data_IF_958209028665
#
_entry.id   IF_958209028665
#
_cell.length_a   1.000
_cell.length_b   1.000
_cell.length_c   1.000
_cell.angle_alpha   90.00
_cell.angle_beta   90.00
_cell.angle_gamma   90.00
#
_symmetry.space_group_name_H-M   'P 1'
#
loop_
_entity.id
_entity.type
_entity.pdbx_description
1 polymer ?
#
# COMPACT_ATOMS: atom_id res chain seq x y z
N UNK A 1 -37.96 24.51 -40.33
CA UNK A 1 -37.05 24.25 -40.72
C UNK A 1 -35.60 25.09 -40.32
N UNK A 2 -35.85 26.18 -39.37
CA UNK A 2 -34.32 27.00 -38.88
C UNK A 2 -34.51 26.25 -37.75
N UNK A 3 -35.21 25.97 -36.94
CA UNK A 3 -35.04 25.76 -35.56
C UNK A 3 -34.78 24.12 -35.52
N UNK A 4 -34.74 23.10 -36.69
CA UNK A 4 -34.42 22.18 -36.62
C UNK A 4 -32.58 22.33 -36.99
N UNK A 5 -32.55 23.25 -37.77
CA UNK A 5 -30.95 23.42 -38.31
C UNK A 5 -29.95 24.03 -37.54
N UNK A 6 -30.97 25.20 -36.43
CA UNK A 6 -30.21 25.47 -34.72
C UNK A 6 -29.26 24.25 -34.37
N UNK A 7 -30.37 23.05 -33.88
CA UNK A 7 -30.54 22.17 -33.28
C UNK A 7 -29.66 21.26 -33.96
N UNK A 8 -29.23 20.85 -35.07
CA UNK A 8 -27.93 20.16 -35.47
C UNK A 8 -26.54 20.90 -35.11
N UNK A 9 -26.90 21.93 -35.96
CA UNK A 9 -25.34 22.95 -35.66
C UNK A 9 -25.27 23.11 -34.30
N UNK A 10 -25.88 23.02 -32.89
CA UNK A 10 -25.55 23.06 -31.72
C UNK A 10 -25.08 21.63 -31.29
N UNK A 11 -25.60 20.22 -31.85
CA UNK A 11 -25.26 19.00 -31.62
C UNK A 11 -24.06 19.20 -32.39
N UNK A 12 -23.56 19.27 -33.48
CA UNK A 12 -22.38 18.96 -33.90
C UNK A 12 -20.68 19.46 -33.73
N UNK A 13 -21.59 21.39 -32.99
CA UNK A 13 -20.42 21.87 -32.17
C UNK A 13 -20.11 21.45 -30.38
N UNK A 14 -21.12 20.45 -30.20
CA UNK A 14 -20.38 19.72 -28.12
C UNK A 14 -19.89 18.22 -29.00
N UNK A 15 -20.35 17.80 -30.21
CA UNK A 15 -19.14 16.37 -30.63
C UNK A 15 -17.77 16.53 -30.95
N UNK A 16 -17.59 18.13 -31.40
CA UNK A 16 -16.25 18.99 -31.25
C UNK A 16 -15.21 19.31 -30.38
N UNK A 17 -16.18 19.26 -28.96
CA UNK A 17 -15.45 19.36 -27.69
C UNK A 17 -14.69 17.86 -27.29
N UNK A 18 -15.27 16.65 -27.87
CA UNK A 18 -14.88 15.65 -27.50
C UNK A 18 -13.75 15.31 -27.91
N UNK A 19 -13.46 15.82 -29.10
CA UNK A 19 -12.04 15.08 -30.07
C UNK A 19 -10.68 16.10 -29.29
N UNK A 20 -10.80 17.00 -28.84
CA UNK A 20 -9.44 18.03 -28.12
C UNK A 20 -9.27 17.28 -26.79
N UNK A 21 -9.52 15.95 -26.62
CA UNK A 21 -8.67 15.36 -25.50
C UNK A 21 -7.30 14.97 -26.08
N UNK A 22 -6.07 16.03 -25.80
CA UNK A 22 -4.56 15.68 -25.99
C UNK A 22 -4.59 13.82 -25.50
N UNK A 23 -3.77 12.75 -26.37
CA UNK A 23 -3.60 11.86 -25.43
C UNK A 23 -2.61 12.17 -24.55
N UNK A 24 -3.04 11.67 -23.18
CA UNK A 24 -2.75 11.93 -22.24
C UNK A 24 -1.25 10.86 -22.14
N UNK A 25 -0.77 11.94 -22.24
CA UNK A 25 0.86 11.23 -21.86
C UNK A 25 1.38 10.44 -21.07
N UNK A 26 0.45 9.61 -20.66
CA UNK A 26 0.69 8.21 -19.48
C UNK A 26 2.02 8.07 -19.89
N UNK A 27 2.79 8.70 -18.61
CA UNK A 27 3.63 8.51 -18.33
C UNK A 27 4.05 6.97 -17.87
N UNK A 28 4.91 6.06 -19.27
CA UNK A 28 5.00 4.90 -18.62
C UNK A 28 5.58 4.72 -17.14
N UNK A 29 5.01 3.78 -16.32
CA UNK A 29 5.02 4.06 -14.60
C UNK A 29 6.34 2.96 -14.75
N UNK A 30 7.43 3.61 -14.04
CA UNK A 30 8.96 3.24 -13.55
C UNK A 30 8.78 2.36 -12.57
N UNK A 31 9.51 1.55 -12.50
CA UNK A 31 9.80 0.31 -11.33
C UNK A 31 9.57 1.10 -9.97
N UNK A 32 10.37 1.92 -10.12
CA UNK A 32 10.10 2.71 -8.66
C UNK A 32 9.00 3.78 -8.58
N UNK A 33 8.13 4.07 -9.33
CA UNK A 33 6.82 4.31 -9.25
C UNK A 33 5.68 3.30 -8.54
N UNK A 34 5.94 2.14 -8.92
CA UNK A 34 5.15 0.99 -9.09
C UNK A 34 5.14 0.61 -7.99
N UNK A 35 6.64 0.26 -7.35
CA UNK A 35 7.40 -0.24 -6.32
C UNK A 35 6.56 0.91 -5.19
N UNK A 36 6.71 1.66 -4.89
CA UNK A 36 6.48 3.12 -3.93
C UNK A 36 4.52 3.11 -3.94
N UNK A 37 3.86 2.52 -5.09
CA UNK A 37 2.76 2.90 -5.02
C UNK A 37 2.11 1.72 -4.28
N UNK A 38 2.68 0.59 -4.29
CA UNK A 38 2.73 -1.02 -3.60
C UNK A 38 2.70 -1.27 -2.43
N UNK A 39 3.83 0.04 -2.02
CA UNK A 39 3.93 0.21 -0.50
C UNK A 39 2.98 0.80 0.19
N UNK A 40 2.86 2.01 -0.32
CA UNK A 40 1.93 3.29 0.07
C UNK A 40 0.27 2.67 0.40
N UNK A 41 0.43 1.60 -0.69
CA UNK A 41 -1.34 1.02 -0.36
C UNK A 41 -1.14 0.13 0.77
N UNK A 42 -0.25 -0.94 1.08
CA UNK A 42 -0.07 -1.69 2.44
C UNK A 42 0.17 -1.45 3.09
N UNK A 43 0.92 0.22 3.47
CA UNK A 43 1.31 0.95 4.79
C UNK A 43 0.00 1.43 4.65
N UNK A 44 -1.15 2.27 4.29
CA UNK A 44 -2.58 2.54 4.34
C UNK A 44 -3.63 1.90 4.79
N UNK A 45 -3.29 0.05 4.84
CA UNK A 45 -3.94 -0.80 5.26
C UNK A 45 -3.70 -1.52 6.57
N UNK A 46 -1.99 -2.17 7.02
CA UNK A 46 -1.47 -2.11 7.79
C UNK A 46 -1.59 -1.33 8.93
N UNK A 47 -0.63 -0.06 8.88
CA UNK A 47 -0.40 1.17 9.99
C UNK A 47 -1.79 1.24 10.63
N UNK A 48 -2.84 1.49 9.83
CA UNK A 48 -4.17 1.83 11.09
C UNK A 48 -4.70 0.35 11.74
N UNK A 49 -4.78 -0.50 10.91
CA UNK A 49 -4.95 -2.06 11.58
C UNK A 49 -3.76 -2.12 12.78
N UNK A 50 -2.67 -1.83 13.06
CA UNK A 50 -1.94 -1.93 14.06
C UNK A 50 -1.82 -0.69 15.12
N UNK A 51 -2.36 0.32 14.56
CA UNK A 51 -3.29 1.32 15.43
C UNK A 51 -4.19 0.79 15.95
N UNK A 52 -5.07 0.17 15.29
CA UNK A 52 -6.74 0.25 16.47
C UNK A 52 -6.67 -1.01 17.08
N UNK A 53 -5.90 -2.08 16.89
CA UNK A 53 -5.79 -3.31 17.92
C UNK A 53 -5.45 -2.63 19.14
N UNK A 54 -6.34 -3.15 19.89
CA UNK A 54 -6.11 -3.32 21.43
C UNK A 54 -4.73 -3.75 21.75
N UNK A 55 -3.84 -2.97 22.82
CA UNK A 55 -2.31 -3.57 23.36
C UNK A 55 -2.94 -4.80 24.19
N UNK A 56 -3.45 -4.75 24.73
CA UNK A 56 -3.89 -6.53 25.38
C UNK A 56 -4.18 -7.43 24.46
N UNK A 57 -4.39 -7.15 23.31
CA UNK A 57 -4.69 -8.39 21.82
C UNK A 57 -3.23 -8.37 21.14
N UNK A 58 -1.93 -8.23 21.00
CA UNK A 58 -0.83 -7.98 20.59
C UNK A 58 -0.54 -9.21 20.86
N UNK A 59 -1.02 -9.55 21.50
CA UNK A 59 -0.21 -11.54 22.09
C UNK A 59 -1.23 -12.37 21.08
N UNK A 60 -2.61 -11.54 20.63
CA UNK A 60 -3.48 -12.79 19.94
C UNK A 60 -2.65 -13.69 18.93
N UNK A 61 -2.67 -15.01 18.94
CA UNK A 61 -2.79 -15.55 18.09
C UNK A 61 -4.14 -16.80 17.86
N UNK A 62 -4.65 -16.91 16.73
CA UNK A 62 -5.86 -17.93 16.65
C UNK A 62 -5.55 -19.21 16.90
N UNK A 63 -6.18 -20.07 18.39
CA UNK A 63 -6.79 -20.96 18.37
C UNK A 63 -7.65 -21.98 18.07
N UNK A 64 -8.65 -21.69 17.62
CA UNK A 64 -9.62 -22.28 16.77
C UNK A 64 -9.43 -22.39 15.42
N UNK A 65 -9.36 -24.17 15.56
CA UNK A 65 -8.77 -24.84 14.34
C UNK A 65 -7.34 -25.26 14.16
N UNK A 66 -7.02 -25.76 13.16
CA UNK A 66 -4.92 -26.25 13.13
C UNK A 66 -4.71 -25.34 12.94
N UNK A 67 -4.29 -23.97 13.19
CA UNK A 67 -3.42 -22.70 13.83
C UNK A 67 -2.40 -23.30 14.66
N UNK A 68 -1.48 -24.04 14.40
CA UNK A 68 -0.46 -24.88 15.09
C UNK A 68 0.50 -23.88 14.61
N UNK A 69 1.57 -23.22 15.87
CA UNK A 69 3.19 -22.33 15.70
C UNK A 69 2.50 -20.89 14.11
N UNK A 70 1.58 -20.41 14.67
CA UNK A 70 1.38 -19.15 13.77
C UNK A 70 2.22 -18.07 14.69
N UNK A 71 2.70 -16.88 13.91
CA UNK A 71 2.72 -15.77 14.69
C UNK A 71 1.58 -14.80 15.43
N UNK A 72 1.63 -13.96 16.53
CA UNK A 72 0.72 -13.74 17.39
C UNK A 72 0.48 -12.10 15.75
N UNK A 73 0.17 -11.42 17.04
CA UNK A 73 -0.46 -10.00 16.36
C UNK A 73 0.58 -9.14 16.26
N UNK A 74 1.41 -9.23 17.16
CA UNK A 74 2.62 -8.39 17.82
C UNK A 74 3.78 -9.07 16.60
N UNK A 75 4.31 -10.49 16.60
CA UNK A 75 5.50 -11.07 15.69
C UNK A 75 4.89 -11.25 14.72
N UNK A 76 3.83 -10.55 13.98
CA UNK A 76 3.28 -10.15 12.82
C UNK A 76 3.86 -9.16 12.50
N UNK A 77 3.30 -8.13 12.98
CA UNK A 77 4.06 -6.54 12.73
C UNK A 77 5.40 -6.38 13.31
N UNK A 78 5.69 -7.00 13.75
CA UNK A 78 7.43 -6.71 14.21
C UNK A 78 8.02 -7.50 12.91
N UNK A 79 7.84 -8.54 12.73
CA UNK A 79 8.51 -9.62 11.16
C UNK A 79 8.08 -8.38 9.94
N UNK A 80 7.00 -7.52 9.78
CA UNK A 80 6.58 -7.06 8.36
C UNK A 80 7.59 -5.69 9.09
N UNK A 81 7.93 -5.05 10.06
CA UNK A 81 8.74 -3.70 9.95
C UNK A 81 10.36 -4.03 9.91
N UNK A 82 10.47 -5.66 10.63
CA UNK A 82 12.28 -6.20 10.19
C UNK A 82 12.58 -6.46 8.80
N UNK A 83 11.72 -6.77 7.68
CA UNK A 83 11.60 -7.08 6.84
C UNK A 83 11.49 -6.15 5.59
N UNK A 84 10.98 -4.98 6.02
CA UNK A 84 11.59 -3.75 5.55
C UNK A 84 12.35 -3.04 5.56
N UNK A 85 12.99 -2.75 6.67
CA UNK A 85 14.72 -2.58 6.93
C UNK A 85 15.61 -3.64 6.28
N UNK A 86 15.40 -4.70 6.13
CA UNK A 86 15.97 -6.01 5.14
C UNK A 86 15.71 -5.62 3.88
N UNK A 87 14.66 -5.53 3.15
CA UNK A 87 14.56 -5.23 1.77
C UNK A 87 15.12 -3.68 1.49
N UNK A 88 15.13 -2.50 2.40
CA UNK A 88 15.35 -1.11 2.20
C UNK A 88 16.78 -1.30 1.91
N UNK A 89 17.27 -1.69 2.81
CA UNK A 89 18.91 -1.40 3.21
C UNK A 89 19.51 -2.33 2.29
N UNK A 90 18.91 -3.83 1.56
CA UNK A 90 19.55 -4.39 0.64
C UNK A 90 19.05 -4.12 -0.97
N UNK A 91 18.17 -3.35 -1.56
CA UNK A 91 18.11 -2.14 -2.82
C UNK A 91 19.09 -0.77 -2.34
N UNK A 92 19.20 -0.48 -1.19
CA UNK A 92 20.06 1.25 -1.56
C UNK A 92 21.55 0.25 -1.56
N UNK A 93 21.90 -0.62 -1.17
CA UNK A 93 23.38 -1.33 -0.92
C UNK A 93 23.47 -0.91 0.63
N UNK A 94 23.26 -0.83 1.77
CA UNK A 94 23.70 -0.04 2.85
C UNK A 94 23.62 -0.98 4.27
N UNK A 95 24.09 -1.16 5.09
CA UNK A 95 24.20 -1.88 6.02
C UNK A 95 22.63 -1.73 6.70
N UNK A 96 22.16 -2.79 7.57
CA UNK A 96 21.08 -2.64 8.30
C UNK A 96 20.96 -2.10 9.56
N UNK A 97 19.97 -0.69 9.62
CA UNK A 97 20.66 0.33 10.45
C UNK A 97 20.09 -0.25 11.87
N UNK A 98 19.30 -1.20 12.14
CA UNK A 98 18.64 -1.79 13.33
C UNK A 98 19.08 -3.37 13.51
N UNK A 99 18.82 -3.86 14.56
CA UNK A 99 18.81 -5.43 14.90
C UNK A 99 17.22 -5.78 14.31
N UNK A 100 17.06 -6.66 13.25
CA UNK A 100 16.16 -7.18 12.62
C UNK A 100 15.88 -8.42 14.04
N UNK A 101 16.29 -9.04 14.86
CA UNK A 101 15.98 -9.88 15.44
C UNK A 101 16.22 -11.48 14.48
N UNK A 102 15.28 -12.77 15.11
CA UNK A 102 14.96 -13.34 13.60
C UNK A 102 13.50 -13.45 12.62
N UNK A 103 13.03 -14.54 12.68
CA UNK A 103 11.66 -14.56 11.71
C UNK A 103 10.41 -13.80 12.38
N UNK A 104 10.37 -13.67 13.73
CA UNK A 104 9.60 -12.88 14.69
C UNK A 104 9.67 -11.74 14.82
N UNK A 105 10.92 -10.73 14.03
CA UNK A 105 11.40 -9.20 14.89
C UNK A 105 12.07 -9.61 15.86
N UNK A 106 12.64 -8.28 16.56
CA UNK A 106 13.51 -8.21 17.49
C UNK A 106 12.80 -8.49 18.79
N UNK A 107 13.10 -8.89 19.88
CA UNK A 107 12.41 -9.40 21.50
C UNK A 107 12.32 -8.45 22.19
N UNK A 108 12.77 -6.94 21.77
CA UNK A 108 13.30 -6.12 22.80
C UNK A 108 12.35 -4.99 22.68
N UNK A 109 11.35 -5.04 21.55
CA UNK A 109 10.26 -4.75 20.68
C UNK A 109 8.89 -5.55 21.49
N UNK A 110 8.64 -5.11 22.78
CA UNK A 110 7.22 -5.22 23.56
C UNK A 110 5.70 -4.50 23.25
N UNK A 111 5.69 -3.16 23.13
CA UNK A 111 5.04 -2.24 22.96
C UNK A 111 4.72 -1.38 21.95
N UNK A 112 3.68 -1.07 21.47
CA UNK A 112 3.17 -0.12 20.56
C UNK A 112 4.38 1.13 20.14
N UNK A 113 4.79 1.22 21.38
CA UNK A 113 5.30 2.57 21.37
C UNK A 113 7.04 1.90 21.84
#
# INVERSE_FOLDING_TARGET
MKKSALMTTVVLALCSLGLAQAPDDKKTATIASVLDGTVKQIEGELVPAVEAMPEDKFGFAPTSGEFKGVRTFAAQAKHVAAVNYIIGSSILGEKIPVDTGGENGPDVVKSKA
#
